data_IF_734228604007
#
_entry.id   IF_734228604007
#
_cell.length_a   1.000
_cell.length_b   1.000
_cell.length_c   1.000
_cell.angle_alpha   90.00
_cell.angle_beta   90.00
_cell.angle_gamma   90.00
#
_symmetry.space_group_name_H-M   'P 1'
#
loop_
_entity.id
_entity.type
_entity.pdbx_description
1 polymer ?
#
# COMPACT_ATOMS: atom_id res chain seq x y z
N UNK A 1 -15.84 7.45 53.25
CA UNK A 1 -15.98 8.30 52.13
C UNK A 1 -15.73 7.54 51.22
N UNK A 2 -16.70 7.59 49.72
CA UNK A 2 -16.57 6.65 48.74
C UNK A 2 -15.21 6.45 47.97
N UNK A 3 -14.64 4.97 47.91
CA UNK A 3 -14.32 4.55 46.89
C UNK A 3 -14.96 3.75 45.68
N UNK A 4 -15.29 5.18 45.14
CA UNK A 4 -16.37 5.27 43.81
C UNK A 4 -15.56 4.07 42.36
N UNK A 5 -16.59 3.48 42.44
CA UNK A 5 -15.96 2.03 42.04
C UNK A 5 -15.36 2.22 40.42
N UNK A 6 -14.47 2.55 40.45
CA UNK A 6 -13.77 2.71 38.93
C UNK A 6 -13.71 1.44 37.97
N UNK A 7 -15.13 1.79 37.36
CA UNK A 7 -15.58 0.94 36.13
C UNK A 7 -15.46 0.99 34.69
N UNK A 8 -14.73 0.68 33.97
CA UNK A 8 -14.06 0.65 32.80
C UNK A 8 -15.00 0.06 31.93
N UNK A 9 -15.22 0.41 30.91
CA UNK A 9 -16.33 -0.94 29.74
C UNK A 9 -14.85 -0.70 29.00
N UNK A 10 -14.78 -2.38 28.32
CA UNK A 10 -13.68 -2.76 27.47
C UNK A 10 -14.56 -3.95 26.58
N UNK A 11 -14.43 -3.76 25.15
CA UNK A 11 -15.45 -4.55 24.93
C UNK A 11 -14.40 -5.29 24.01
N UNK A 12 -14.98 -7.08 23.79
CA UNK A 12 -14.06 -8.44 24.12
C UNK A 12 -14.91 -8.47 22.88
N UNK A 13 -14.32 -9.07 21.34
CA UNK A 13 -15.19 -9.75 20.19
C UNK A 13 -16.91 -9.71 20.21
N UNK A 14 -17.82 -8.02 20.52
CA UNK A 14 -18.78 -7.74 20.64
C UNK A 14 -19.73 -8.11 21.79
N UNK A 15 -18.75 -8.81 22.84
CA UNK A 15 -19.44 -8.34 24.60
C UNK A 15 -18.42 -7.17 25.28
N UNK A 16 -19.32 -6.09 25.58
CA UNK A 16 -18.96 -5.44 27.02
C UNK A 16 -18.55 -5.88 28.51
N UNK A 17 -17.66 -5.94 28.71
CA UNK A 17 -16.87 -6.39 30.02
C UNK A 17 -16.80 -5.74 30.99
N UNK A 18 -17.42 -5.48 32.00
CA UNK A 18 -17.16 -4.31 33.01
C UNK A 18 -15.89 -4.79 34.17
N UNK A 19 -14.84 -3.93 33.67
CA UNK A 19 -13.72 -4.13 34.37
C UNK A 19 -13.80 -3.28 36.09
N UNK A 20 -14.03 -4.04 36.92
CA UNK A 20 -14.22 -3.48 38.64
C UNK A 20 -12.58 -3.08 39.69
N UNK A 21 -12.78 -2.25 39.79
CA UNK A 21 -11.58 -2.07 40.85
C UNK A 21 -10.14 -2.03 40.51
N UNK A 22 -10.66 -0.71 39.61
CA UNK A 22 -9.32 -0.30 38.03
C UNK A 22 -8.84 0.97 39.73
N UNK A 23 -7.30 0.83 39.81
CA UNK A 23 -6.42 1.41 40.84
C UNK A 23 -5.79 2.61 39.67
N UNK A 24 -5.54 3.57 40.40
CA UNK A 24 -4.31 4.57 39.58
C UNK A 24 -2.87 4.30 39.03
N UNK A 25 -2.35 2.69 39.58
CA UNK A 25 -1.30 2.15 39.22
C UNK A 25 -1.15 0.95 38.14
N UNK A 26 -3.25 0.51 37.72
CA UNK A 26 -3.40 -0.43 37.12
C UNK A 26 -2.83 -0.23 35.54
N UNK A 27 -2.45 -1.09 34.95
CA UNK A 27 -1.78 -0.82 33.38
C UNK A 27 -3.01 -1.63 32.57
N UNK A 28 -2.62 -1.31 31.28
CA UNK A 28 -3.14 -1.93 29.89
C UNK A 28 -2.90 -3.46 30.42
N UNK A 29 -1.80 -3.74 30.29
CA UNK A 29 -0.88 -5.15 30.60
C UNK A 29 -2.12 -5.76 31.65
N UNK A 30 -2.05 -5.36 32.55
CA UNK A 30 -3.01 -5.63 33.86
C UNK A 30 -4.45 -5.95 33.22
N UNK A 31 -5.35 -5.56 32.44
CA UNK A 31 -6.19 -5.59 32.61
C UNK A 31 -6.52 -6.15 31.01
N UNK A 32 -5.50 -6.20 29.90
CA UNK A 32 -5.28 -7.79 29.06
C UNK A 32 -5.26 -8.91 29.75
N UNK A 33 -4.37 -9.10 30.63
CA UNK A 33 -4.42 -10.23 31.37
C UNK A 33 -5.37 -10.61 32.27
N UNK A 34 -6.26 -9.72 33.25
CA UNK A 34 -7.53 -10.15 33.55
C UNK A 34 -8.57 -10.63 32.79
N UNK A 35 -8.45 -9.92 31.63
CA UNK A 35 -9.45 -10.39 30.70
C UNK A 35 -9.20 -11.76 29.86
N UNK A 36 -8.07 -11.86 29.81
CA UNK A 36 -7.84 -12.87 29.15
C UNK A 36 -7.70 -14.45 30.22
N UNK A 37 -7.35 -14.08 31.38
CA UNK A 37 -8.05 -15.42 32.80
C UNK A 37 -9.92 -15.78 32.58
N UNK A 38 -10.36 -14.38 32.11
CA UNK A 38 -11.97 -14.53 32.63
C UNK A 38 -12.31 -15.61 30.73
N UNK A 39 -11.57 -15.12 29.70
CA UNK A 39 -11.86 -15.40 28.64
C UNK A 39 -10.56 -16.96 28.37
N UNK A 40 -9.87 -17.23 28.83
CA UNK A 40 -9.30 -18.87 29.06
C UNK A 40 -10.58 -19.78 29.99
N UNK A 41 -11.23 -19.51 31.13
CA UNK A 41 -12.00 -19.78 31.51
C UNK A 41 -13.28 -20.68 30.72
N UNK A 42 -13.32 -19.89 29.48
CA UNK A 42 -14.46 -20.54 28.77
C UNK A 42 -13.85 -20.93 27.29
N UNK A 43 -12.70 -20.34 26.71
CA UNK A 43 -12.53 -21.09 25.37
C UNK A 43 -10.48 -21.07 25.87
N UNK A 44 -10.08 -22.38 26.31
CA UNK A 44 -8.90 -22.86 26.35
C UNK A 44 -7.54 -22.09 25.39
N UNK A 45 -7.45 -21.37 24.93
CA UNK A 45 -6.18 -20.87 24.35
C UNK A 45 -5.63 -19.39 24.05
N UNK A 46 -4.53 -19.36 24.62
CA UNK A 46 -3.22 -17.79 23.88
C UNK A 46 -3.06 -17.18 25.17
N UNK A 47 -1.62 -16.71 24.80
CA UNK A 47 -0.66 -16.39 25.63
C UNK A 47 -0.99 -14.79 25.91
N UNK A 48 -0.56 -13.85 27.02
CA UNK A 48 -1.05 -12.51 27.59
C UNK A 48 -0.43 -11.74 26.61
N UNK A 49 0.45 -12.20 25.47
CA UNK A 49 1.66 -11.14 24.85
C UNK A 49 0.57 -11.10 23.37
N UNK A 50 0.00 -11.64 23.15
CA UNK A 50 -0.56 -11.01 21.78
C UNK A 50 -2.22 -10.28 21.69
N UNK A 51 -2.12 -9.36 22.90
CA UNK A 51 -3.61 -8.75 23.10
C UNK A 51 -3.29 -7.16 23.29
N UNK A 52 -3.60 -5.81 22.57
CA UNK A 52 -3.64 -4.75 23.74
C UNK A 52 -4.83 -4.18 23.32
N UNK A 53 -4.99 -3.04 24.10
CA UNK A 53 -6.28 -2.27 23.74
C UNK A 53 -5.89 -1.42 23.31
N UNK A 54 -7.45 -0.87 22.70
CA UNK A 54 -7.64 0.06 21.46
C UNK A 54 -8.66 1.07 22.01
N UNK A 55 -7.98 2.33 22.12
CA UNK A 55 -8.96 3.24 22.39
C UNK A 55 -9.95 3.72 21.28
N UNK A 56 -11.18 3.88 21.10
CA UNK A 56 -11.92 4.61 19.87
C UNK A 56 -12.59 5.76 20.26
N UNK A 57 -12.36 7.05 19.82
CA UNK A 57 -13.40 7.40 19.82
C UNK A 57 -13.65 9.48 18.66
N UNK A 58 -14.79 9.03 17.94
CA UNK A 58 -14.81 10.20 16.71
C UNK A 58 -14.48 9.46 15.91
N UNK A 59 -13.95 7.99 15.72
CA UNK A 59 -13.35 7.97 14.16
C UNK A 59 -11.78 7.38 13.82
N UNK A 60 -11.68 8.12 15.03
CA UNK A 60 -10.25 8.11 15.97
C UNK A 60 -9.87 6.75 16.32
N UNK A 61 -9.05 5.58 16.01
CA UNK A 61 -8.83 4.56 17.04
C UNK A 61 -6.84 4.99 16.94
N UNK A 62 -6.75 4.30 18.28
CA UNK A 62 -5.26 4.39 18.87
C UNK A 62 -5.25 3.73 19.61
N UNK A 63 -4.10 2.54 19.44
CA UNK A 63 -3.29 1.47 19.72
C UNK A 63 -2.51 1.90 21.58
N UNK A 64 -3.14 1.28 22.92
CA UNK A 64 -2.31 2.14 23.96
C UNK A 64 -1.16 1.51 24.15
N UNK A 65 -0.33 1.76 24.42
CA UNK A 65 0.95 0.73 25.16
C UNK A 65 0.49 -0.28 25.97
N UNK A 66 1.24 -1.04 26.46
CA UNK A 66 0.97 -1.94 27.74
C UNK A 66 0.76 -1.32 28.81
N UNK A 67 2.05 -0.50 29.41
CA UNK A 67 2.22 0.18 30.56
C UNK A 67 1.26 1.49 30.58
N UNK A 68 0.64 1.66 29.87
CA UNK A 68 -0.42 3.21 30.53
C UNK A 68 -1.50 2.86 30.92
N UNK A 69 -1.46 3.63 31.91
CA UNK A 69 -2.50 3.71 32.95
C UNK A 69 -3.47 3.48 33.00
N UNK A 70 -4.65 2.79 32.47
CA UNK A 70 -5.50 3.14 31.89
C UNK A 70 -7.16 3.65 32.86
N UNK A 71 -6.79 3.56 34.56
CA UNK A 71 -7.80 4.61 34.97
C UNK A 71 -7.35 6.30 34.87
N UNK A 72 -5.85 6.55 34.71
CA UNK A 72 -5.65 7.51 34.30
C UNK A 72 -5.45 8.50 33.23
N UNK A 73 -5.69 7.48 32.08
CA UNK A 73 -6.25 7.78 30.65
C UNK A 73 -7.79 8.05 30.53
N UNK A 74 -8.63 7.47 31.43
CA UNK A 74 -10.50 7.41 31.59
C UNK A 74 -10.28 9.36 32.35
N UNK A 75 -10.04 8.88 33.48
CA UNK A 75 -9.97 10.31 34.08
C UNK A 75 -9.43 11.51 33.25
N UNK A 76 -8.31 11.26 32.80
CA UNK A 76 -7.83 12.57 31.47
C UNK A 76 -8.84 13.21 30.30
N UNK A 77 -10.08 12.42 29.97
CA UNK A 77 -10.85 12.08 29.10
C UNK A 77 -12.25 13.65 29.57
N UNK A 78 -12.22 13.44 30.57
CA UNK A 78 -12.86 14.15 30.95
C UNK A 78 -14.63 14.42 30.85
N UNK A 79 -15.25 14.84 30.38
CA UNK A 79 -16.71 15.33 30.21
C UNK A 79 -17.16 14.05 28.81
N UNK A 80 -15.97 13.75 28.09
CA UNK A 80 -16.01 12.98 26.77
C UNK A 80 -15.82 11.47 27.52
N UNK A 81 -15.84 11.13 28.69
CA UNK A 81 -15.43 9.74 29.00
C UNK A 81 -16.65 9.06 28.33
N UNK A 82 -18.03 9.40 28.04
CA UNK A 82 -19.16 8.47 27.51
C UNK A 82 -18.93 8.32 26.10
N UNK A 83 -18.41 9.25 25.61
CA UNK A 83 -17.72 8.70 23.77
C UNK A 83 -17.14 7.84 23.23
N UNK A 84 -15.55 7.62 24.65
CA UNK A 84 -14.42 6.87 24.16
C UNK A 84 -15.01 5.57 24.81
N UNK A 85 -14.41 4.77 23.78
CA UNK A 85 -15.09 2.56 24.06
C UNK A 85 -13.29 2.19 23.58
N UNK A 86 -12.88 1.30 25.00
CA UNK A 86 -11.91 0.61 24.79
C UNK A 86 -12.49 -1.00 24.33
N UNK A 87 -11.54 -1.12 23.25
CA UNK A 87 -11.25 -2.15 22.57
C UNK A 87 -10.43 -3.35 23.16
N UNK A 88 -10.61 -4.63 22.78
CA UNK A 88 -9.36 -5.43 23.15
C UNK A 88 -9.37 -6.38 21.85
N UNK A 89 -7.47 -6.26 21.19
CA UNK A 89 -7.91 -6.50 20.03
C UNK A 89 -6.65 -7.21 20.22
N UNK A 90 -6.31 -8.43 19.34
CA UNK A 90 -5.46 -9.31 18.91
C UNK A 90 -4.41 -8.64 17.88
N UNK A 91 -2.86 -8.58 18.70
CA UNK A 91 -1.62 -7.88 18.19
C UNK A 91 -0.93 -7.98 16.63
N UNK A 92 -1.92 -9.33 16.62
CA UNK A 92 -1.50 -9.55 15.20
C UNK A 92 -2.49 -9.27 14.03
N UNK A 93 -3.97 -8.80 14.65
CA UNK A 93 -4.64 -8.41 13.72
C UNK A 93 -4.47 -6.70 13.38
N UNK A 94 -4.00 -5.96 14.41
CA UNK A 94 -3.84 -4.75 14.00
C UNK A 94 -2.43 -4.17 13.44
N UNK A 95 -1.93 -5.03 12.61
CA UNK A 95 -0.64 -4.13 11.88
C UNK A 95 -1.27 -3.56 10.73
N UNK A 96 -2.21 -2.93 10.21
CA UNK A 96 -2.92 -1.51 9.52
C UNK A 96 -2.73 -0.26 10.35
N UNK A 97 -1.93 0.13 9.66
CA UNK A 97 -1.82 1.70 10.98
C UNK A 97 -0.55 1.41 12.26
N UNK A 98 0.53 1.37 11.45
CA UNK A 98 1.69 2.11 12.05
C UNK A 98 2.33 2.65 10.52
N UNK A 99 2.17 4.27 10.34
CA UNK A 99 3.00 5.06 9.84
C UNK A 99 4.26 4.83 10.86
N UNK A 100 5.43 4.69 9.74
CA UNK A 100 6.98 4.72 9.96
C UNK A 100 6.91 5.64 10.26
N UNK A 101 6.93 5.81 12.16
CA UNK A 101 7.59 7.19 13.16
C UNK A 101 9.57 6.70 12.13
N UNK A 102 9.79 7.52 11.19
CA UNK A 102 11.40 7.44 10.77
C UNK A 102 12.07 8.03 11.96
N UNK A 103 12.89 7.02 12.76
CA UNK A 103 13.96 7.60 13.33
C UNK A 103 14.79 8.66 12.98
N UNK A 104 15.20 9.95 13.12
CA UNK A 104 15.91 11.25 13.08
C UNK A 104 17.03 10.31 13.14
N UNK A 105 17.51 9.69 11.87
CA UNK A 105 19.26 9.32 12.01
C UNK A 105 19.82 10.68 12.10
N UNK A 106 19.67 11.53 13.91
CA UNK A 106 20.86 12.40 13.69
C UNK A 106 22.32 12.26 13.45
N UNK A 107 22.58 12.52 12.07
CA UNK A 107 24.12 12.50 11.30
C UNK A 107 25.38 13.12 12.42
N UNK A 108 25.68 12.26 13.14
CA UNK A 108 26.39 12.34 14.21
C UNK A 108 27.83 12.12 13.09
N UNK A 109 28.16 13.61 12.86
CA UNK A 109 29.38 13.61 12.35
C UNK A 109 30.55 13.32 13.16
N UNK A 110 31.40 12.42 12.98
CA UNK A 110 32.38 11.98 13.57
C UNK A 110 33.40 12.92 13.08
N UNK A 111 33.58 13.55 14.10
CA UNK A 111 34.93 14.59 14.26
C UNK A 111 35.82 13.18 15.05
N UNK A 112 37.18 13.03 14.36
CA UNK A 112 38.60 12.98 14.66
C UNK A 112 38.20 11.55 15.31
N UNK A 113 39.33 10.31 15.10
CA UNK A 113 40.08 9.32 15.54
C UNK A 113 42.06 10.10 14.84
N UNK A 114 42.75 10.02 15.74
CA UNK A 114 43.94 10.50 15.03
C UNK A 114 44.85 9.41 15.02
N UNK A 115 45.04 9.19 13.75
CA UNK A 115 46.01 8.14 13.37
C UNK A 115 46.95 8.61 12.92
N UNK A 116 47.98 8.72 13.34
CA UNK A 116 49.66 9.16 13.21
C UNK A 116 50.29 7.85 12.81
N UNK A 117 50.58 7.57 11.56
CA UNK A 117 51.58 6.66 10.86
C UNK A 117 52.28 7.47 9.77
N UNK A 118 53.65 7.82 9.57
CA UNK A 118 54.29 8.31 8.92
C UNK A 118 54.19 7.16 7.77
N UNK A 119 54.39 7.85 6.27
CA UNK A 119 55.00 7.37 5.67
C UNK A 119 54.73 7.34 3.77
N UNK A 120 55.90 7.85 3.41
CA UNK A 120 55.82 8.04 1.91
C UNK A 120 56.30 7.25 1.09
N UNK A 121 55.26 7.58 0.18
CA UNK A 121 55.74 6.66 -1.28
C UNK A 121 54.88 6.49 -2.49
N UNK A 122 55.54 7.01 -3.92
CA UNK A 122 54.32 7.21 -5.27
C UNK A 122 54.33 5.53 -5.41
N UNK A 123 53.26 5.07 -6.16
CA UNK A 123 53.16 4.33 -7.17
C UNK A 123 51.58 4.27 -7.43
N UNK A 124 51.13 4.09 -8.77
CA UNK A 124 49.55 3.54 -8.94
C UNK A 124 49.84 3.35 -10.09
N UNK A 125 50.63 2.33 -10.77
CA UNK A 125 50.66 1.35 -11.81
C UNK A 125 50.61 0.28 -11.29
N UNK A 126 49.56 -0.42 -11.38
CA UNK A 126 49.44 -2.16 -10.04
C UNK A 126 47.70 -2.67 -10.52
N UNK A 127 47.73 -3.09 -11.52
CA UNK A 127 46.55 -4.57 -11.58
C UNK A 127 45.80 -4.94 -10.43
N UNK A 128 45.09 -5.25 -10.30
CA UNK A 128 44.44 -5.77 -8.75
C UNK A 128 45.34 -6.96 -8.76
N UNK A 129 45.77 -6.86 -7.98
CA UNK A 129 46.10 -8.32 -7.34
C UNK A 129 45.24 -9.25 -7.67
N UNK A 130 45.40 -10.62 -8.29
CA UNK A 130 44.37 -11.58 -8.23
C UNK A 130 43.42 -12.25 -7.26
N UNK A 131 44.07 -11.80 -5.82
CA UNK A 131 43.68 -12.64 -4.95
C UNK A 131 42.75 -11.61 -4.00
N UNK A 132 42.72 -10.39 -4.38
CA UNK A 132 41.80 -9.36 -4.30
C UNK A 132 40.36 -9.19 -4.91
N UNK A 133 40.64 -9.67 -6.10
CA UNK A 133 39.82 -9.75 -7.47
C UNK A 133 38.86 -10.70 -7.42
N UNK A 134 39.62 -12.02 -6.86
CA UNK A 134 39.03 -13.48 -6.34
C UNK A 134 38.35 -13.17 -5.19
N UNK A 135 38.76 -12.63 -3.82
CA UNK A 135 37.57 -11.86 -2.83
C UNK A 135 36.29 -10.60 -3.12
N UNK A 136 37.05 -9.76 -4.21
CA UNK A 136 35.60 -9.03 -4.67
C UNK A 136 34.56 -9.63 -5.44
N UNK A 137 35.25 -10.31 -6.22
CA UNK A 137 34.10 -11.98 -6.53
C UNK A 137 33.25 -12.27 -6.00
N UNK A 138 34.04 -13.25 -5.00
CA UNK A 138 33.25 -14.05 -3.70
C UNK A 138 32.03 -13.12 -3.05
N UNK A 139 32.51 -11.83 -2.74
CA UNK A 139 31.72 -10.94 -1.92
C UNK A 139 30.45 -10.18 -2.99
N UNK A 140 30.58 -10.12 -4.39
CA UNK A 140 29.77 -10.12 -5.16
C UNK A 140 28.72 -11.10 -5.30
N UNK A 141 29.50 -12.49 -5.69
CA UNK A 141 28.34 -13.76 -5.56
C UNK A 141 27.23 -13.78 -4.09
N UNK A 142 28.56 -13.97 -2.83
CA UNK A 142 27.65 -13.68 -1.32
C UNK A 142 26.25 -12.66 -1.44
N UNK A 143 26.62 -10.89 -2.09
CA UNK A 143 25.08 -10.68 -2.08
C UNK A 143 24.78 -10.85 -3.23
N UNK A 144 24.74 -11.46 -4.14
CA UNK A 144 23.68 -11.91 -5.14
C UNK A 144 22.57 -13.27 -4.68
N UNK A 145 23.63 -13.97 -3.95
CA UNK A 145 23.27 -14.93 -3.32
C UNK A 145 21.86 -14.45 -1.98
N UNK A 146 22.27 -13.56 -1.32
CA UNK A 146 21.52 -12.57 -0.38
C UNK A 146 20.84 -12.79 -1.06
N UNK A 147 20.72 -11.61 -2.30
CA UNK A 147 19.91 -11.06 -3.29
C UNK A 147 18.21 -11.68 -3.35
N UNK A 148 19.11 -13.03 -4.07
CA UNK A 148 17.95 -14.30 -4.34
C UNK A 148 17.64 -14.78 -3.35
N UNK A 149 17.89 -15.37 -2.08
CA UNK A 149 17.06 -15.58 -1.06
C UNK A 149 16.43 -14.75 -0.61
N UNK A 150 16.71 -13.27 -0.55
CA UNK A 150 15.25 -13.20 -0.42
C UNK A 150 14.26 -12.22 -1.11
N UNK A 151 14.30 -12.52 -2.62
CA UNK A 151 13.69 -12.47 -3.41
C UNK A 151 12.56 -13.44 -3.44
N UNK A 152 13.43 -15.01 -3.66
CA UNK A 152 12.59 -15.97 -3.11
C UNK A 152 11.94 -16.49 -1.93
N UNK A 153 12.24 -15.89 -0.94
CA UNK A 153 11.43 -15.76 0.43
C UNK A 153 10.46 -14.77 0.20
N UNK A 154 10.38 -13.23 -0.84
CA UNK A 154 9.18 -12.51 -0.50
C UNK A 154 8.16 -13.35 -1.67
N UNK A 155 8.83 -14.02 -3.07
CA UNK A 155 7.91 -14.85 -3.81
C UNK A 155 6.61 -15.73 -3.17
N UNK A 156 7.72 -16.27 -2.20
CA UNK A 156 7.06 -17.64 -1.57
C UNK A 156 5.72 -16.97 -0.34
N UNK A 157 6.11 -16.03 0.00
CA UNK A 157 4.81 -15.00 0.90
C UNK A 157 4.10 -14.35 0.26
N UNK A 158 4.31 -14.08 -1.78
CA UNK A 158 3.61 -13.52 -1.68
C UNK A 158 2.24 -14.57 -2.85
N UNK A 159 2.96 -15.87 -3.05
CA UNK A 159 2.59 -17.26 -3.51
C UNK A 159 1.08 -17.41 -1.77
N UNK A 160 1.51 -17.31 -0.76
CA UNK A 160 1.41 -17.95 0.28
C UNK A 160 -0.46 -16.92 0.31
N UNK A 161 0.10 -15.99 0.30
CA UNK A 161 -1.24 -14.35 0.21
C UNK A 161 -2.62 -15.07 -0.70
N UNK A 162 -1.80 -15.55 -1.84
CA UNK A 162 -2.51 -15.67 -2.95
C UNK A 162 -3.46 -16.99 -2.73
N UNK A 163 -2.60 -17.37 -1.86
CA UNK A 163 -3.26 -18.76 -1.75
C UNK A 163 -4.86 -18.85 -0.85
N UNK A 164 -4.12 -17.74 0.24
CA UNK A 164 -5.26 -17.46 1.42
C UNK A 164 -6.16 -16.45 0.60
N UNK A 165 -6.07 -15.74 -0.11
CA UNK A 165 -6.96 -14.98 -0.82
C UNK A 165 -8.33 -15.91 -1.69
N UNK A 166 -7.60 -16.75 -2.77
CA UNK A 166 -8.62 -17.66 -3.20
C UNK A 166 -8.91 -18.51 -2.41
N UNK A 167 -8.70 -19.11 -1.37
CA UNK A 167 -9.02 -19.61 0.27
C UNK A 167 -10.57 -18.84 0.12
N UNK A 168 -10.11 -17.58 0.78
CA UNK A 168 -11.25 -16.82 1.05
C UNK A 168 -12.28 -16.40 0.25
N UNK A 169 -12.10 -16.28 -1.25
CA UNK A 169 -13.01 -15.94 -1.94
C UNK A 169 -13.47 -17.22 -1.87
N UNK A 170 -12.96 -18.44 -2.00
CA UNK A 170 -14.04 -19.71 -2.74
C UNK A 170 -14.94 -20.17 -0.96
N UNK A 171 -14.41 -19.42 0.49
CA UNK A 171 -15.21 -19.61 1.24
C UNK A 171 -16.48 -18.74 0.87
N UNK A 172 -16.36 -17.27 0.71
CA UNK A 172 -17.36 -15.87 0.86
C UNK A 172 -18.38 -16.80 -0.60
N UNK A 173 -17.90 -17.41 -1.87
CA UNK A 173 -18.54 -17.66 -2.58
C UNK A 173 -19.40 -18.62 -2.55
N UNK A 174 -19.13 -19.69 -1.79
CA UNK A 174 -19.87 -20.90 -0.70
C UNK A 174 -20.71 -20.42 -0.05
N UNK A 175 -20.50 -19.12 0.92
CA UNK A 175 -21.25 -18.57 1.96
C UNK A 175 -22.37 -17.96 1.09
N UNK A 176 -21.73 -17.14 0.47
CA UNK A 176 -23.12 -16.44 -0.60
C UNK A 176 -24.18 -17.53 -1.16
N UNK A 177 -23.74 -18.43 -2.12
CA UNK A 177 -24.27 -19.58 -2.42
C UNK A 177 -25.15 -20.46 -1.74
N UNK A 178 -25.12 -20.32 -0.16
CA UNK A 178 -25.78 -21.05 1.37
C UNK A 178 -26.61 -20.07 1.45
N UNK A 179 -26.46 -18.51 1.22
CA UNK A 179 -27.00 -17.75 1.96
C UNK A 179 -27.92 -17.30 0.68
N UNK A 180 -28.18 -17.35 -0.42
CA UNK A 180 -29.14 -17.79 -1.66
C UNK A 180 -30.10 -18.73 -1.72
N UNK A 181 -29.80 -19.54 -0.99
CA UNK A 181 -30.21 -21.23 -1.04
C UNK A 181 -31.24 -21.19 -0.01
N UNK A 182 -30.86 -20.55 1.34
CA UNK A 182 -31.62 -20.55 2.39
C UNK A 182 -32.82 -19.30 2.45
N UNK A 183 -31.98 -18.14 1.11
CA UNK A 183 -33.08 -16.80 1.04
C UNK A 183 -34.13 -17.44 0.47
N UNK A 184 -34.41 -18.38 -0.45
CA UNK A 184 -34.83 -19.10 -1.63
C UNK A 184 -35.98 -20.28 -0.94
N UNK A 185 -35.23 -20.83 0.08
CA UNK A 185 -35.53 -21.91 1.26
C UNK A 185 -36.98 -21.02 1.89
N UNK A 186 -36.50 -20.15 2.12
CA UNK A 186 -37.36 -19.05 3.64
C UNK A 186 -38.62 -18.41 2.81
N UNK A 187 -38.54 -18.24 0.93
CA UNK A 187 -39.46 -17.40 -0.02
C UNK A 187 -40.47 -18.87 -0.35
N UNK A 188 -39.74 -20.21 -0.32
CA UNK A 188 -40.90 -21.08 -0.31
C UNK A 188 -41.33 -21.80 0.73
N UNK A 189 -41.11 -21.73 1.78
CA UNK A 189 -41.68 -21.90 3.21
C UNK A 189 -42.73 -21.00 3.47
N UNK A 190 -42.60 -19.35 3.22
CA UNK A 190 -43.48 -18.34 3.54
C UNK A 190 -44.63 -18.45 2.27
N UNK A 191 -44.70 -19.08 1.35
CA UNK A 191 -45.27 -19.01 0.26
C UNK A 191 -46.71 -20.74 0.67
N UNK A 192 -45.93 -21.54 1.39
CA UNK A 192 -45.98 -22.26 2.20
C UNK A 192 -47.26 -22.32 3.44
N UNK A 193 -46.66 -21.45 4.05
CA UNK A 193 -47.24 -20.99 5.20
C UNK A 193 -48.45 -19.76 4.76
N UNK A 194 -48.45 -19.39 4.04
CA UNK A 194 -50.03 -18.48 3.11
C UNK A 194 -50.87 -19.60 2.33
N UNK A 195 -50.84 -20.41 1.89
CA UNK A 195 -50.97 -22.07 1.40
C UNK A 195 -52.09 -22.65 2.39
N UNK A 196 -51.08 -23.03 3.53
CA UNK A 196 -52.07 -23.45 5.12
C UNK A 196 -53.05 -22.48 5.65
N UNK A 197 -52.48 -20.90 5.88
CA UNK A 197 -53.11 -19.85 6.04
C UNK A 197 -54.43 -20.09 5.65
N UNK A 198 -54.01 -19.62 4.22
CA UNK A 198 -55.37 -19.42 3.39
C UNK A 198 -56.76 -20.55 3.44
N UNK A 199 -56.01 -21.82 3.32
CA UNK A 199 -56.37 -23.18 3.50
C UNK A 199 -57.41 -23.16 4.93
N UNK A 200 -56.96 -23.12 6.05
CA UNK A 200 -57.12 -22.75 7.28
C UNK A 200 -58.83 -21.65 7.33
N UNK A 201 -57.92 -20.91 6.43
CA UNK A 201 -58.85 -19.34 6.60
C UNK A 201 -59.84 -19.61 5.91
N UNK A 202 -60.35 -20.62 4.52
CA UNK A 202 -61.35 -20.76 3.94
C UNK A 202 -62.21 -22.06 4.58
N UNK A 203 -61.68 -22.71 5.21
CA UNK A 203 -62.09 -23.60 6.09
C UNK A 203 -63.05 -23.55 7.10
N UNK A 204 -62.53 -22.19 8.10
CA UNK A 204 -62.90 -21.52 8.65
C UNK A 204 -64.05 -20.42 8.49
N UNK A 205 -63.92 -19.83 7.15
CA UNK A 205 -64.96 -19.03 6.73
C UNK A 205 -66.35 -20.05 5.97
N UNK A 206 -65.91 -21.34 5.58
CA UNK A 206 -66.84 -22.29 5.48
C UNK A 206 -67.45 -22.73 6.49
N UNK A 207 -67.11 -23.15 7.64
CA UNK A 207 -67.72 -23.46 8.80
C UNK A 207 -68.17 -22.18 9.74
N UNK A 208 -67.63 -21.08 9.55
CA UNK A 208 -68.40 -20.40 10.64
C UNK A 208 -68.77 -19.04 10.10
N UNK A 209 -68.88 -18.86 8.80
CA UNK A 209 -69.04 -17.53 7.93
C UNK A 209 -67.95 -16.74 7.88
N UNK A 210 -68.12 -15.73 6.96
CA UNK A 210 -66.60 -14.74 7.07
C UNK A 210 -66.56 -13.85 8.11
N UNK A 211 -67.81 -13.39 8.77
CA UNK A 211 -67.63 -12.60 10.20
C UNK A 211 -67.29 -13.50 11.26
N UNK A 212 -66.22 -14.84 10.73
CA UNK A 212 -65.51 -15.73 11.89
C UNK A 212 -65.36 -15.19 13.14
N UNK A 213 -63.52 -14.46 12.26
CA UNK A 213 -63.02 -13.25 13.28
C UNK A 213 -64.00 -12.85 14.47
N UNK A 214 -64.53 -11.98 13.48
CA UNK A 214 -65.53 -11.18 14.68
C UNK A 214 -66.60 -11.92 15.61
N UNK A 215 -67.22 -12.46 15.16
CA UNK A 215 -67.80 -13.74 16.15
C UNK A 215 -67.08 -14.27 16.89
N UNK A 216 -65.87 -14.69 16.93
CA UNK A 216 -65.07 -15.32 18.02
C UNK A 216 -64.43 -14.10 18.92
N UNK A 217 -64.16 -12.82 18.50
CA UNK A 217 -64.41 -12.13 19.69
C UNK A 217 -65.50 -11.17 20.23
N UNK A 218 -66.27 -11.26 19.70
CA UNK A 218 -67.79 -11.12 20.20
C UNK A 218 -68.62 -12.12 20.78
N UNK A 219 -68.26 -13.46 20.28
CA UNK A 219 -68.53 -14.42 21.41
C UNK A 219 -68.44 -14.35 22.74
N UNK A 220 -67.36 -14.34 23.10
CA UNK A 220 -66.96 -13.59 24.20
C UNK A 220 -67.16 -12.59 25.02
N UNK A 221 -67.37 -11.31 24.65
CA UNK A 221 -68.40 -10.24 24.83
C UNK A 221 -69.94 -10.53 25.00
N UNK A 222 -70.23 -11.23 24.39
CA UNK A 222 -71.79 -11.81 24.14
C UNK A 222 -72.69 -12.80 25.19
N UNK A 223 -71.08 -13.84 25.96
CA UNK A 223 -71.35 -14.59 27.06
C UNK A 223 -71.25 -13.32 28.53
N UNK A 224 -71.27 -12.22 28.22
CA UNK A 224 -71.64 -11.39 29.31
C UNK A 224 -73.05 -10.38 29.16
N UNK A 225 -73.55 -10.67 27.76
CA UNK A 225 -74.96 -9.83 27.72
C UNK A 225 -75.81 -10.54 27.03
N UNK A 226 -76.18 -11.94 27.59
CA UNK A 226 -77.71 -12.14 27.60
C UNK A 226 -78.73 -11.46 27.93
N UNK A 227 -79.24 -10.48 27.32
CA UNK A 227 -80.50 -9.87 27.27
C UNK A 227 -80.62 -8.51 26.89
N UNK A 228 -81.25 -8.26 25.52
CA UNK A 228 -82.23 -7.40 25.34
C UNK A 228 -81.17 -5.91 24.76
N UNK A 229 -81.49 -5.25 23.66
CA UNK A 229 -82.44 -4.71 23.14
C UNK A 229 -82.36 -4.05 21.91
N UNK A 230 -83.38 -3.13 21.30
CA UNK A 230 -83.13 -2.61 20.05
C UNK A 230 -81.91 -1.48 20.13
N UNK A 231 -81.10 -1.20 19.40
CA UNK A 231 -80.09 -0.23 18.94
C UNK A 231 -80.53 1.14 19.69
N UNK A 232 -80.14 1.69 20.97
CA UNK A 232 -80.26 2.79 21.45
C UNK A 232 -79.84 3.76 20.27
N UNK A 233 -80.13 5.14 19.98
CA UNK A 233 -79.75 5.71 19.27
C UNK A 233 -78.84 6.59 19.06
N UNK A 234 -78.37 6.47 20.81
CA UNK A 234 -77.08 6.50 20.79
C UNK A 234 -75.99 5.84 20.43
N UNK A 235 -75.44 4.81 20.24
CA UNK A 235 -75.14 3.74 19.84
C UNK A 235 -74.79 3.75 18.25
N UNK A 236 -76.01 4.49 17.41
CA UNK A 236 -75.96 5.12 15.75
C UNK A 236 -74.85 6.75 16.00
N UNK A 237 -75.45 7.46 16.57
CA UNK A 237 -74.34 8.46 16.79
C UNK A 237 -72.72 8.22 17.29
N UNK A 238 -72.65 7.12 17.82
CA UNK A 238 -71.05 6.69 18.60
C UNK A 238 -71.23 5.81 17.32
N UNK A 239 -71.25 4.95 16.04
CA UNK A 239 -71.11 4.66 14.92
C UNK A 239 -70.68 5.86 13.48
N UNK A 240 -71.30 6.29 13.76
CA UNK A 240 -71.49 7.98 12.88
C UNK A 240 -69.86 8.70 13.17
N UNK A 241 -70.02 9.02 14.65
CA UNK A 241 -68.76 9.62 15.21
C UNK A 241 -67.59 8.75 14.90
N UNK A 242 -67.55 7.02 14.86
CA UNK A 242 -66.35 6.13 14.13
C UNK A 242 -65.97 6.46 13.20
N UNK A 243 -67.21 5.90 12.15
CA UNK A 243 -66.92 6.51 10.79
C UNK A 243 -65.97 8.15 9.93
N UNK A 244 -66.43 9.34 10.71
CA UNK A 244 -65.57 10.37 10.79
C UNK A 244 -64.48 10.34 11.35
N UNK A 245 -63.90 9.30 12.54
CA UNK A 245 -62.73 9.58 12.67
C UNK A 245 -61.99 8.32 11.81
N UNK A 246 -62.77 7.21 11.25
CA UNK A 246 -62.32 6.35 10.36
C UNK A 246 -61.63 7.28 9.22
N UNK A 247 -63.13 8.19 8.62
CA UNK A 247 -62.70 9.18 7.69
C UNK A 247 -61.02 10.00 7.58
N UNK A 248 -61.43 10.67 8.90
CA UNK A 248 -59.73 11.43 9.33
C UNK A 248 -58.74 10.22 9.28
N UNK A 249 -58.82 9.37 10.21
CA UNK A 249 -57.92 8.45 9.99
C UNK A 249 -56.92 7.93 8.28
N UNK A 250 -58.11 8.08 7.56
CA UNK A 250 -57.92 7.29 6.53
C UNK A 250 -57.13 8.61 5.08
N UNK A 251 -57.64 10.20 5.60
CA UNK A 251 -57.12 11.40 5.16
C UNK A 251 -55.50 11.64 5.70
N UNK A 252 -55.43 11.24 6.89
CA UNK A 252 -53.79 10.90 7.42
C UNK A 252 -52.83 10.01 6.76
N UNK A 253 -53.52 8.70 6.77
CA UNK A 253 -52.66 8.03 5.92
C UNK A 253 -52.66 8.34 4.30
N UNK A 254 -53.06 8.85 3.78
CA UNK A 254 -52.83 9.32 2.47
C UNK A 254 -51.69 10.12 2.41
N UNK A 255 -52.08 11.48 3.26
CA UNK A 255 -50.82 12.53 3.58
C UNK A 255 -49.62 11.62 4.25
N UNK A 256 -49.24 10.65 4.88
CA UNK A 256 -48.59 10.20 4.87
C UNK A 256 -47.45 9.12 4.08
N UNK A 257 -48.59 8.46 3.11
CA UNK A 257 -48.21 7.70 2.32
C UNK A 257 -47.06 8.73 1.04
N UNK A 258 -48.13 9.87 1.14
CA UNK A 258 -47.52 10.86 -0.25
C UNK A 258 -45.67 11.92 0.70
N UNK A 259 -45.81 11.54 2.20
CA UNK A 259 -44.86 11.69 2.60
C UNK A 259 -43.58 10.78 2.34
N UNK A 260 -43.90 9.50 2.70
CA UNK A 260 -43.13 8.34 2.46
C UNK A 260 -42.90 8.45 0.90
N UNK A 261 -43.41 8.51 -0.10
CA UNK A 261 -43.16 8.91 -1.08
C UNK A 261 -42.22 9.93 -1.90
N UNK A 262 -42.32 11.02 -1.06
CA UNK A 262 -41.20 12.21 -0.93
C UNK A 262 -40.61 11.67 -0.49
N UNK A 263 -39.82 10.83 0.69
CA UNK A 263 -38.36 10.70 1.16
C UNK A 263 -38.16 9.57 0.30
N UNK A 264 -38.84 8.70 0.12
CA UNK A 264 -38.08 7.57 -1.25
C UNK A 264 -37.82 8.40 -2.61
N UNK A 265 -38.11 8.93 -3.29
CA UNK A 265 -37.83 10.54 -4.00
C UNK A 265 -36.63 10.91 -3.78
N UNK A 266 -36.38 11.66 -2.71
CA UNK A 266 -35.07 12.18 -2.54
C UNK A 266 -34.29 11.37 -1.48
N UNK A 267 -34.20 9.79 -1.05
CA UNK A 267 -33.27 9.23 -0.77
C UNK A 267 -32.77 8.52 -2.17
N UNK A 268 -33.41 7.81 -2.97
CA UNK A 268 -33.02 7.71 -4.50
C UNK A 268 -32.44 8.59 -5.37
N UNK A 269 -32.55 10.27 -5.02
CA UNK A 269 -31.78 11.02 -5.85
C UNK A 269 -30.77 11.27 -5.08
N UNK A 270 -30.53 11.18 -3.69
CA UNK A 270 -29.26 11.30 -2.78
C UNK A 270 -28.64 10.01 -3.14
N UNK A 271 -28.81 8.75 -3.32
CA UNK A 271 -27.85 7.45 -3.52
C UNK A 271 -27.78 8.24 -5.18
N UNK A 272 -28.31 8.12 -5.83
CA UNK A 272 -27.59 8.67 -7.66
C UNK A 272 -26.44 9.64 -7.36
N UNK A 273 -26.97 10.61 -6.87
CA UNK A 273 -26.06 11.19 -6.41
C UNK A 273 -24.47 11.15 -5.93
N UNK A 274 -24.61 10.20 -4.58
CA UNK A 274 -23.85 9.54 -4.23
C UNK A 274 -23.18 8.75 -4.94
N UNK A 275 -23.69 8.20 -5.81
CA UNK A 275 -22.82 6.87 -6.72
C UNK A 275 -22.28 7.28 -7.67
N UNK A 276 -23.20 8.84 -7.98
CA UNK A 276 -22.30 9.53 -9.68
C UNK A 276 -21.12 10.20 -8.69
N UNK A 277 -20.88 10.73 -7.93
CA UNK A 277 -19.83 11.27 -7.37
C UNK A 277 -18.62 10.37 -7.20
N UNK A 278 -19.35 9.13 -6.54
CA UNK A 278 -18.36 7.68 -6.10
C UNK A 278 -17.71 7.55 -7.18
N UNK A 279 -18.45 7.30 -8.27
CA UNK A 279 -18.06 7.03 -9.68
C UNK A 279 -16.76 8.13 -10.37
N UNK A 280 -17.58 8.99 -10.18
CA UNK A 280 -16.76 10.39 -10.60
C UNK A 280 -15.12 10.56 -10.05
N UNK A 281 -14.95 10.39 -8.69
CA UNK A 281 -13.72 10.08 -7.98
C UNK A 281 -12.77 9.09 -8.20
N UNK A 282 -13.61 7.96 -8.58
CA UNK A 282 -12.72 6.96 -9.30
C UNK A 282 -12.20 6.92 -11.00
N UNK A 283 -12.88 7.49 -11.28
CA UNK A 283 -12.86 8.02 -13.09
C UNK A 283 -11.07 9.02 -12.74
N UNK A 284 -11.57 10.17 -12.25
CA UNK A 284 -10.31 10.98 -11.95
C UNK A 284 -8.84 10.80 -11.60
N UNK A 285 -9.19 9.51 -10.45
CA UNK A 285 -7.68 8.93 -9.80
C UNK A 285 -7.43 7.73 -10.73
N UNK A 286 -7.91 7.23 -11.55
CA UNK A 286 -8.02 6.42 -12.58
C UNK A 286 -6.77 7.20 -13.74
N UNK A 287 -7.73 8.25 -14.13
CA UNK A 287 -7.05 9.46 -15.00
C UNK A 287 -5.81 10.15 -14.57
N UNK A 288 -5.48 10.58 -13.22
CA UNK A 288 -4.47 10.89 -12.58
C UNK A 288 -3.02 9.66 -12.80
N UNK A 289 -3.73 8.59 -12.29
CA UNK A 289 -2.86 7.40 -12.22
C UNK A 289 -1.95 7.22 -13.84
N UNK A 290 -3.14 6.97 -14.55
CA UNK A 290 -2.51 6.73 -16.06
C UNK A 290 -2.13 7.82 -16.57
N UNK A 291 -2.22 9.27 -16.30
CA UNK A 291 -1.27 10.70 -16.81
C UNK A 291 -0.01 10.29 -15.94
N UNK A 292 0.02 10.21 -14.57
CA UNK A 292 1.18 9.46 -14.00
C UNK A 292 2.39 8.47 -14.54
N UNK A 293 1.17 7.51 -15.24
CA UNK A 293 2.42 6.67 -15.13
C UNK A 293 2.86 6.71 -17.42
N UNK A 294 1.79 7.88 -17.78
CA UNK A 294 2.40 8.14 -19.12
C UNK A 294 3.55 9.10 -19.16
N UNK A 295 3.51 9.82 -18.06
CA UNK A 295 4.71 10.73 -17.42
C UNK A 295 5.67 10.13 -17.24
N UNK A 296 6.23 8.83 -16.31
CA UNK A 296 7.01 8.12 -16.44
C UNK A 296 7.51 7.12 -17.31
N UNK A 297 6.30 7.01 -18.18
CA UNK A 297 7.18 6.05 -19.38
C UNK A 297 7.58 7.23 -20.54
N UNK A 298 7.41 7.93 -20.65
CA UNK A 298 8.10 9.15 -21.54
C UNK A 298 9.43 9.85 -20.98
N UNK A 299 9.85 10.03 -19.53
CA UNK A 299 10.78 10.00 -19.35
C UNK A 299 12.13 8.71 -19.39
N UNK A 300 11.27 7.71 -19.16
CA UNK A 300 12.28 6.38 -19.49
C UNK A 300 12.35 6.44 -21.06
N UNK A 301 11.58 6.63 -21.20
CA UNK A 301 11.84 6.92 -23.11
C UNK A 301 12.76 7.58 -23.76
N UNK A 302 12.83 9.05 -23.26
CA UNK A 302 13.70 10.00 -23.31
C UNK A 302 15.44 9.58 -22.86
N UNK A 303 15.44 9.13 -21.70
CA UNK A 303 16.32 8.82 -20.75
C UNK A 303 16.95 7.38 -21.43
N UNK A 304 16.27 6.53 -22.37
CA UNK A 304 16.83 5.39 -23.18
C UNK A 304 16.77 5.92 -25.03
N UNK A 305 16.71 6.76 -25.58
CA UNK A 305 16.72 7.27 -26.56
C UNK A 305 18.40 8.69 -26.44
N UNK A 306 18.39 8.93 -25.07
CA UNK A 306 19.58 9.58 -25.12
C UNK A 306 20.99 8.27 -25.03
N UNK A 307 20.41 7.63 -23.88
CA UNK A 307 21.38 6.60 -24.27
C UNK A 307 21.81 5.68 -25.10
N UNK A 308 20.99 5.57 -26.23
CA UNK A 308 21.21 4.92 -27.64
C UNK A 308 21.57 5.75 -28.07
N UNK A 309 21.66 7.14 -28.45
CA UNK A 309 22.19 8.28 -29.04
C UNK A 309 23.68 8.28 -28.53
N UNK A 310 23.84 8.21 -27.31
CA UNK A 310 25.20 7.80 -27.40
C UNK A 310 26.32 6.85 -27.07
N UNK A 311 25.41 5.62 -27.07
CA UNK A 311 25.64 4.41 -27.55
C UNK A 311 26.16 4.17 -29.13
N UNK A 312 25.51 4.93 -30.40
CA UNK A 312 25.24 4.97 -31.31
C UNK A 312 26.84 5.93 -32.21
N UNK A 313 26.75 6.96 -31.12
CA UNK A 313 28.36 7.95 -31.32
C UNK A 313 29.39 7.43 -30.88
N UNK A 314 29.48 6.21 -30.06
CA UNK A 314 30.47 5.30 -29.32
C UNK A 314 31.22 4.57 -30.81
N UNK A 315 29.84 3.94 -30.96
CA UNK A 315 29.58 2.93 -32.28
C UNK A 315 30.91 3.66 -33.41
N UNK A 316 30.22 4.63 -33.58
CA UNK A 316 30.84 5.30 -34.95
C UNK A 316 31.85 5.43 -34.61
N UNK A 317 32.65 6.15 -33.65
CA UNK A 317 34.32 6.22 -33.59
C UNK A 317 34.73 5.10 -32.99
N UNK A 318 34.68 3.89 -32.45
CA UNK A 318 35.05 2.50 -32.88
C UNK A 318 35.07 2.38 -34.59
N UNK A 319 33.97 2.30 -34.81
CA UNK A 319 34.17 2.36 -36.16
C UNK A 319 35.02 3.14 -36.75
N UNK A 320 35.47 4.31 -36.52
CA UNK A 320 36.24 5.05 -37.56
C UNK A 320 38.12 4.36 -36.78
N UNK A 321 37.85 4.11 -35.29
CA UNK A 321 39.43 3.68 -35.10
C UNK A 321 39.37 2.40 -35.80
N UNK A 322 38.61 1.48 -36.37
CA UNK A 322 38.62 0.02 -36.94
C UNK A 322 39.38 0.52 -38.38
N UNK A 323 38.59 1.45 -38.93
CA UNK A 323 38.74 1.82 -40.51
C UNK A 323 39.97 1.95 -40.35
N UNK A 324 40.71 3.16 -39.33
CA UNK A 324 42.03 3.83 -39.12
C UNK A 324 42.96 2.09 -39.06
N UNK A 325 42.96 1.62 -38.31
CA UNK A 325 43.91 0.56 -38.04
C UNK A 325 43.94 -0.61 -39.31
N UNK A 326 42.58 -0.66 -39.76
CA UNK A 326 42.55 -1.60 -40.85
C UNK A 326 43.46 -0.92 -42.19
N UNK A 327 43.68 0.18 -42.34
CA UNK A 327 44.20 1.24 -43.11
C UNK A 327 45.60 1.18 -42.85
N UNK A 328 46.64 1.14 -41.94
CA UNK A 328 47.86 1.36 -41.16
C UNK A 328 48.25 -0.29 -41.18
N UNK A 329 47.16 -1.31 -41.05
CA UNK A 329 47.43 -2.79 -41.49
C UNK A 329 47.66 -3.09 -43.01
N UNK A 330 46.71 -2.46 -43.83
CA UNK A 330 47.23 -2.48 -45.33
C UNK A 330 48.51 -1.85 -45.51
N UNK A 331 48.57 -0.93 -45.39
CA UNK A 331 49.55 0.08 -45.51
C UNK A 331 51.33 -1.02 -45.22
N UNK A 332 51.55 -1.52 -44.09
CA UNK A 332 52.38 -2.38 -43.42
C UNK A 332 52.03 -3.32 -44.12
N UNK A 333 50.92 -4.07 -44.66
CA UNK A 333 51.23 -4.93 -45.49
C UNK A 333 52.01 -4.88 -46.90
N UNK A 334 51.85 -4.50 -47.54
CA UNK A 334 52.60 -3.22 -48.46
C UNK A 334 53.77 -3.08 -48.33
N UNK A 335 54.10 -2.25 -47.46
CA UNK A 335 55.96 -2.52 -47.01
C UNK A 335 56.21 -3.80 -46.87
N UNK A 336 55.84 -4.74 -46.08
CA UNK A 336 56.12 -6.17 -46.34
C UNK A 336 56.51 -6.52 -47.59
N UNK A 337 55.69 -6.71 -48.42
CA UNK A 337 55.61 -7.36 -49.56
C UNK A 337 56.35 -6.28 -50.17
N UNK A 338 56.70 -5.38 -50.47
CA UNK A 338 57.53 -4.52 -51.14
C UNK A 338 59.50 -4.71 -50.74
N UNK A 339 59.33 -5.39 -49.13
CA UNK A 339 60.70 -5.69 -48.50
C UNK A 339 61.21 -6.92 -49.19
N UNK A 340 59.71 -7.72 -49.14
CA UNK A 340 60.03 -9.08 -49.77
C UNK A 340 60.51 -9.12 -51.03
N UNK A 341 59.69 -8.38 -52.35
CA UNK A 341 60.30 -8.26 -53.70
C UNK A 341 61.62 -7.80 -53.45
N UNK A 342 61.74 -6.84 -52.72
CA UNK A 342 63.68 -6.64 -52.62
C UNK A 342 64.21 -7.42 -51.89
N UNK A 343 63.99 -8.19 -51.18
CA UNK A 343 64.86 -9.57 -50.43
C UNK A 343 65.30 -10.71 -51.59
N UNK A 344 63.77 -10.79 -52.43
CA UNK A 344 64.54 -11.99 -53.69
C UNK A 344 64.78 -11.39 -54.73
N UNK A 345 64.65 -9.87 -55.03
CA UNK A 345 65.94 -9.44 -55.69
C UNK A 345 67.28 -9.65 -55.75
N UNK A 346 67.36 -9.63 -54.54
CA UNK A 346 69.02 -9.13 -53.80
C UNK A 346 69.05 -10.81 -54.11
N UNK A 347 68.50 -11.64 -53.59
CA UNK A 347 68.92 -13.40 -53.82
C UNK A 347 68.99 -14.05 -55.02
N UNK A 348 68.59 -13.28 -56.33
CA UNK A 348 68.81 -13.59 -57.63
C UNK A 348 70.03 -13.00 -57.68
N UNK A 349 70.79 -11.98 -57.48
CA UNK A 349 71.99 -11.05 -57.71
C UNK A 349 73.44 -12.13 -57.11
N UNK A 350 72.93 -12.59 -55.27
CA UNK A 350 74.14 -13.08 -55.08
C UNK A 350 74.17 -14.82 -55.71
N UNK A 351 73.06 -14.97 -56.62
CA UNK A 351 73.41 -16.82 -57.24
C UNK A 351 73.79 -16.44 -58.52
N UNK A 352 75.01 -15.72 -58.82
CA UNK A 352 75.38 -15.21 -60.18
C UNK A 352 77.05 -15.39 -59.90
N UNK A 353 77.57 -15.28 -58.55
CA UNK A 353 78.92 -15.35 -57.90
C UNK A 353 79.56 -16.58 -57.67
N UNK A 354 79.85 -17.57 -58.31
CA UNK A 354 80.95 -18.40 -57.53
C UNK A 354 82.53 -17.95 -57.26
N UNK A 355 82.56 -18.52 -55.86
CA UNK A 355 84.24 -19.15 -56.25
C UNK A 355 85.42 -17.88 -55.79
N UNK A 356 85.92 -18.15 -54.37
CA UNK A 356 87.29 -18.16 -53.82
C UNK A 356 87.78 -16.71 -53.49
N UNK A 357 88.12 -16.68 -51.75
CA UNK A 357 89.32 -16.81 -51.42
C UNK A 357 90.19 -15.04 -50.44
N UNK A 358 90.93 -14.85 -49.46
CA UNK A 358 90.43 -14.64 -48.67
C UNK A 358 91.56 -13.18 -48.02
N UNK A 359 91.72 -12.40 -47.12
CA UNK A 359 92.53 -11.65 -46.50
C UNK A 359 92.55 -10.22 -47.37
N UNK A 360 92.93 -9.01 -46.40
CA UNK A 360 92.96 -8.60 -45.35
C UNK A 360 93.36 -7.03 -44.87
N UNK A 361 92.52 -6.55 -44.58
CA UNK A 361 92.71 -5.10 -43.79
C UNK A 361 92.06 -4.55 -42.54
N UNK A 362 92.68 -4.52 -41.31
CA UNK A 362 92.10 -3.42 -39.93
C UNK A 362 91.50 -1.95 -40.13
N UNK A 363 90.17 -2.09 -39.92
CA UNK A 363 90.01 -1.20 -38.86
C UNK A 363 88.80 -1.01 -38.66
N UNK A 364 88.61 -1.11 -37.36
CA UNK A 364 88.31 -1.14 -36.02
C UNK A 364 87.34 0.64 -36.04
N UNK A 365 86.13 0.23 -36.17
CA UNK A 365 85.80 2.02 -35.41
C UNK A 365 84.10 1.33 -35.12
N UNK A 366 84.50 1.03 -33.82
CA UNK A 366 83.20 1.22 -32.76
C UNK A 366 82.73 2.41 -32.54
N UNK A 367 81.25 1.78 -32.92
CA UNK A 367 80.24 2.88 -32.45
C UNK A 367 78.56 2.26 -32.30
N UNK A 368 78.59 1.11 -31.59
CA UNK A 368 77.89 0.73 -30.09
C UNK A 368 77.27 1.37 -29.15
N UNK A 369 76.40 2.59 -29.47
CA UNK A 369 75.81 3.04 -28.45
C UNK A 369 74.78 3.11 -28.57
N UNK A 370 73.37 1.97 -28.04
CA UNK A 370 72.87 2.12 -27.86
C UNK A 370 71.76 3.71 -27.67
N UNK A 371 70.57 3.66 -28.08
CA UNK A 371 69.56 4.43 -28.05
C UNK A 371 68.52 4.27 -28.57
N UNK A 372 67.65 3.10 -28.61
CA UNK A 372 66.31 2.75 -28.71
C UNK A 372 65.33 3.77 -27.28
N UNK A 373 64.82 4.50 -28.36
CA UNK A 373 64.25 5.39 -26.91
C UNK A 373 63.07 5.63 -28.11
N UNK A 374 61.80 4.65 -27.75
CA UNK A 374 60.30 5.02 -27.98
C UNK A 374 60.20 6.46 -27.32
N UNK A 375 60.37 7.41 -28.46
CA UNK A 375 59.73 8.76 -28.09
C UNK A 375 57.72 8.53 -28.81
N UNK A 376 57.39 8.23 -27.55
CA UNK A 376 56.03 8.29 -27.02
C UNK A 376 55.57 10.25 -26.80
N UNK A 377 55.35 10.81 -28.28
CA UNK A 377 54.93 12.27 -28.43
C UNK A 377 53.40 11.92 -27.48
N UNK A 378 53.68 12.24 -26.05
CA UNK A 378 52.36 12.53 -25.92
C UNK A 378 52.08 14.19 -25.90
N UNK A 379 51.73 14.56 -26.64
CA UNK A 379 51.29 15.93 -26.97
C UNK A 379 50.04 16.57 -25.70
N UNK A 380 50.57 16.54 -24.62
CA UNK A 380 50.45 17.58 -23.30
C UNK A 380 50.65 18.87 -24.07
N UNK A 381 49.35 19.79 -23.81
CA UNK A 381 49.17 20.80 -24.29
C UNK A 381 48.29 21.06 -23.10
N UNK A 382 49.45 21.81 -22.32
CA UNK A 382 48.86 23.02 -21.10
C UNK A 382 48.90 23.97 -21.17
N UNK A 383 47.40 24.37 -20.94
CA UNK A 383 47.01 25.97 -20.62
C UNK A 383 47.31 26.99 -21.27
N UNK A 384 46.24 27.34 -21.65
CA UNK A 384 45.72 29.18 -21.73
C UNK A 384 44.46 29.53 -20.96
N UNK A 385 44.54 30.00 -20.24
CA UNK A 385 43.33 30.55 -19.32
C UNK A 385 42.42 31.56 -20.31
N UNK A 386 41.48 31.59 -20.13
CA UNK A 386 40.15 32.98 -20.35
C UNK A 386 38.85 32.46 -19.63
N UNK A 387 39.12 33.24 -18.37
CA UNK A 387 37.94 33.16 -17.68
C UNK A 387 36.62 32.75 -18.18
N UNK A 388 35.78 31.95 -17.08
CA UNK A 388 34.59 31.86 -17.35
C UNK A 388 34.49 31.82 -15.46
N UNK A 389 33.71 33.24 -15.20
CA UNK A 389 33.05 33.58 -14.19
C UNK A 389 31.50 34.10 -14.50
N UNK A 390 31.15 32.54 -14.22
CA UNK A 390 29.48 32.60 -14.37
C UNK A 390 28.34 32.39 -13.17
N UNK A 391 28.29 33.77 -12.30
CA UNK A 391 27.46 33.69 -11.13
C UNK A 391 26.35 32.44 -10.79
N UNK A 392 25.97 31.74 -11.23
CA UNK A 392 25.14 31.01 -10.25
C UNK A 392 23.89 31.42 -9.25
N UNK A 393 23.72 33.00 -9.23
CA UNK A 393 22.86 33.01 -8.72
C UNK A 393 21.55 32.28 -8.00
N UNK A 394 21.51 31.08 -7.26
CA UNK A 394 20.53 30.26 -6.73
C UNK A 394 20.06 31.46 -5.33
N UNK A 395 19.75 32.55 -5.74
CA UNK A 395 18.66 32.92 -4.59
C UNK A 395 17.91 32.31 -3.84
N UNK A 396 17.89 32.32 -2.68
CA UNK A 396 16.99 31.56 -1.47
C UNK A 396 16.27 32.61 -1.25
N UNK A 397 15.19 32.60 -1.56
CA UNK A 397 13.83 33.27 -0.85
C UNK A 397 12.84 32.67 -0.42
N UNK A 398 12.46 32.19 0.63
CA UNK A 398 11.92 32.63 1.43
C UNK A 398 10.45 33.23 0.90
N UNK A 399 9.78 32.27 0.99
CA UNK A 399 8.02 32.52 1.28
C UNK A 399 7.30 31.50 2.44
N UNK A 400 8.09 31.92 3.59
CA UNK A 400 7.26 31.64 5.18
C UNK A 400 5.89 33.35 4.84
N UNK A 401 5.11 32.66 4.79
CA UNK A 401 3.93 33.60 4.60
C UNK A 401 2.62 33.34 5.30
N UNK A 402 2.82 33.47 7.04
CA UNK A 402 1.54 33.29 7.81
C UNK A 402 0.19 33.30 7.35
N UNK A 403 -0.81 32.50 7.63
CA UNK A 403 -2.11 32.71 7.59
C UNK A 403 -2.77 34.25 7.53
N UNK A 404 -3.65 34.96 7.20
CA UNK A 404 -4.22 35.72 7.66
C UNK A 404 -6.13 35.16 7.32
N UNK A 405 -6.47 35.12 8.36
CA UNK A 405 -7.76 34.60 8.28
C UNK A 405 -8.88 35.33 7.09
N UNK A 406 -9.63 34.67 6.47
CA UNK A 406 -11.14 35.17 6.28
C UNK A 406 -12.50 34.14 6.37
N UNK A 407 -12.74 33.85 7.58
CA UNK A 407 -13.80 32.81 7.35
C UNK A 407 -15.61 33.33 6.59
N UNK A 408 -15.64 32.94 5.76
CA UNK A 408 -17.08 33.69 5.70
C UNK A 408 -18.25 33.06 6.26
N UNK A 409 -18.08 33.56 7.43
CA UNK A 409 -19.56 33.58 8.47
C UNK A 409 -20.68 33.13 7.44
N UNK A 410 -21.34 32.22 7.52
CA UNK A 410 -22.94 31.69 7.02
C UNK A 410 -23.84 31.86 8.22
N UNK A 411 -24.21 33.10 8.08
CA UNK A 411 -25.97 33.33 8.60
C UNK A 411 -26.87 33.17 7.78
N UNK A 412 -27.42 32.08 7.87
CA UNK A 412 -28.77 32.05 7.51
C UNK A 412 -29.95 32.19 8.24
N UNK A 413 -30.34 33.66 8.22
CA UNK A 413 -31.85 33.97 8.54
C UNK A 413 -32.22 33.81 7.34
N UNK A 414 -33.39 32.46 7.46
CA UNK A 414 -34.58 32.59 7.08
C UNK A 414 -35.79 31.86 7.62
#
# INVERSE_FOLDING_TARGET
MESEESQISVWVCREEKLVLGLSKRTTCADVVKVLLEDQNSQHGLSTAQSYCIVEKWRGFERILPNKTKILRLWVAWGDEQRNVKFVLVKSEASLANHGARSAEARVVLSKQSPCVTKGTARSAMGGICPEKQRRIVRKAFRKLEKINKKRAQTAHRDASCAEKMETLVHLVVSQDHTIRQQVQRIKELDSEIERCEAKVHFDRIKRHGVNYVQNTYLVDAASSQQGQQLCPPETLAQLEEHVRQCEELVQLHEELREQEALIDGITAQVQEELNHRWMQRRTEELAHTLLLEGERIKTQLDASLYIGLRLNTDLEAIRSDLELTQQIYGAREKEMRDLQEKVNTLDMEEGTGGEQGPETDHKVMSTLERRGGWVEQARGLSKAHSVADDDSDTGLSSLHSQDSDSLPVWESLV
#
